data_IF_308563445020
#
_entry.id   IF_308563445020
#
_cell.length_a   1.000
_cell.length_b   1.000
_cell.length_c   1.000
_cell.angle_alpha   90.00
_cell.angle_beta   90.00
_cell.angle_gamma   90.00
#
_symmetry.space_group_name_H-M   'P 1'
#
loop_
_entity.id
_entity.type
_entity.pdbx_description
1 polymer ?
#
# COMPACT_ATOMS: atom_id res chain seq x y z
N UNK A 1 -3.89 -8.53 14.66
CA UNK A 1 -4.56 -8.32 14.79
C UNK A 1 -5.83 -7.87 14.86
N UNK A 2 -6.17 -6.59 13.97
CA UNK A 2 -7.16 -5.60 14.27
C UNK A 2 -8.39 -6.05 13.09
N UNK A 3 -9.52 -6.48 13.88
CA UNK A 3 -10.73 -6.99 13.08
C UNK A 3 -11.75 -5.99 12.55
N UNK A 4 -11.84 -5.32 11.07
CA UNK A 4 -13.37 -5.11 11.22
C UNK A 4 -13.33 -5.16 9.50
N UNK A 5 -14.23 -6.23 9.14
CA UNK A 5 -14.91 -5.96 7.70
C UNK A 5 -16.49 -6.08 8.15
N UNK A 6 -17.08 -4.91 7.37
CA UNK A 6 -18.75 -5.16 7.44
C UNK A 6 -19.27 -5.01 5.87
N UNK A 7 -20.08 -6.14 5.55
CA UNK A 7 -21.04 -5.93 4.64
C UNK A 7 -21.90 -7.50 4.87
N UNK A 8 -23.22 -7.23 4.78
CA UNK A 8 -24.11 -8.33 5.33
C UNK A 8 -24.57 -9.47 4.27
N UNK A 9 -24.73 -10.79 4.79
CA UNK A 9 -25.49 -11.81 4.03
C UNK A 9 -25.71 -13.18 5.11
N UNK A 10 -27.01 -14.02 5.20
CA UNK A 10 -26.82 -14.85 6.33
C UNK A 10 -26.16 -15.55 6.66
N UNK A 11 -25.09 -15.98 7.70
CA UNK A 11 -24.15 -17.01 7.51
C UNK A 11 -22.92 -16.41 7.58
N UNK A 12 -22.35 -15.29 7.53
CA UNK A 12 -20.87 -15.10 7.30
C UNK A 12 -20.59 -15.79 8.57
N UNK A 13 -19.09 -16.98 7.81
CA UNK A 13 -18.24 -17.77 8.75
C UNK A 13 -17.36 -16.54 8.63
N UNK A 14 -16.70 -16.11 9.77
CA UNK A 14 -15.54 -15.81 9.92
C UNK A 14 -14.13 -16.51 10.09
N UNK A 15 -13.40 -16.29 9.50
CA UNK A 15 -11.58 -16.84 10.28
C UNK A 15 -10.63 -16.03 9.60
N UNK A 16 -9.61 -16.44 10.41
CA UNK A 16 -8.29 -16.39 10.04
C UNK A 16 -7.35 -16.08 8.49
N UNK A 17 -7.50 -15.25 7.63
CA UNK A 17 -7.65 -15.59 6.55
C UNK A 17 -8.87 -16.03 5.14
N UNK A 18 -9.14 -16.96 4.45
CA UNK A 18 -10.49 -17.02 3.99
C UNK A 18 -10.24 -18.65 3.81
N UNK A 19 -11.54 -19.07 3.52
CA UNK A 19 -11.97 -20.68 3.30
C UNK A 19 -11.08 -20.75 2.35
N UNK A 20 -10.95 -22.03 2.38
CA UNK A 20 -9.89 -23.08 0.74
C UNK A 20 -10.68 -23.19 0.32
N UNK A 21 -10.81 -23.42 -1.46
CA UNK A 21 -10.87 -23.98 -2.21
C UNK A 21 -11.04 -25.72 -2.19
N UNK A 22 -12.30 -26.20 -2.44
CA UNK A 22 -12.17 -27.42 -2.27
C UNK A 22 -11.11 -28.41 -3.44
N UNK A 23 -9.89 -29.12 -2.48
CA UNK A 23 -9.29 -29.56 -3.79
C UNK A 23 -9.53 -30.28 -4.77
N UNK A 24 -10.09 -31.20 -4.67
CA UNK A 24 -11.30 -31.69 -6.13
C UNK A 24 -11.18 -30.84 -7.33
N UNK A 25 -11.54 -29.26 -6.68
CA UNK A 25 -12.17 -28.33 -8.03
C UNK A 25 -10.91 -27.51 -8.35
N UNK A 26 -9.65 -27.99 -7.66
CA UNK A 26 -8.98 -26.76 -8.21
C UNK A 26 -8.10 -26.26 -9.45
N UNK A 27 -7.71 -25.74 -10.58
CA UNK A 27 -7.08 -25.75 -11.46
C UNK A 27 -5.81 -25.02 -11.39
N UNK A 28 -5.19 -25.26 -12.66
CA UNK A 28 -4.30 -24.28 -12.93
C UNK A 28 -4.18 -22.51 -12.34
N UNK A 29 -5.35 -22.25 -13.27
CA UNK A 29 -5.73 -20.84 -12.95
C UNK A 29 -6.12 -20.12 -12.14
N UNK A 30 -6.41 -20.95 -11.15
CA UNK A 30 -5.86 -20.27 -9.78
C UNK A 30 -5.01 -20.20 -9.21
N UNK A 31 -3.81 -20.80 -10.00
CA UNK A 31 -2.32 -20.27 -9.19
C UNK A 31 -1.48 -19.14 -10.23
N UNK A 32 -2.55 -18.98 -11.39
CA UNK A 32 -1.45 -17.96 -12.38
C UNK A 32 -2.73 -16.76 -12.76
N UNK A 33 -2.49 -15.45 -12.92
CA UNK A 33 -3.04 -14.41 -13.14
C UNK A 33 -2.38 -13.45 -13.96
N UNK A 34 -3.32 -12.50 -14.91
CA UNK A 34 -2.96 -11.42 -15.52
C UNK A 34 -2.87 -9.98 -14.61
N UNK A 35 -3.92 -10.28 -13.61
CA UNK A 35 -4.14 -8.74 -12.62
C UNK A 35 -2.92 -7.90 -12.80
N UNK A 36 -1.64 -8.14 -13.00
CA UNK A 36 -0.65 -7.15 -13.41
C UNK A 36 -0.24 -6.80 -14.71
N UNK A 37 -1.18 -7.21 -15.48
CA UNK A 37 0.05 -7.33 -16.64
C UNK A 37 -0.50 -5.75 -17.56
N UNK A 38 -1.07 -5.04 -16.94
CA UNK A 38 -1.76 -3.31 -17.50
C UNK A 38 -1.52 -2.28 -16.77
N UNK A 39 -1.38 -1.37 -16.95
CA UNK A 39 -1.21 0.23 -15.92
C UNK A 39 -2.79 0.52 -15.32
N UNK A 40 -2.71 0.87 -14.56
CA UNK A 40 -3.99 1.36 -13.44
C UNK A 40 -4.31 2.53 -13.94
N UNK A 41 -5.32 2.99 -13.42
CA UNK A 41 -5.50 4.65 -13.14
C UNK A 41 -5.01 5.45 -12.11
N UNK A 42 -4.31 6.28 -12.32
CA UNK A 42 -3.64 6.94 -11.32
C UNK A 42 -4.54 7.70 -10.51
N UNK A 43 -4.13 7.80 -8.39
CA UNK A 43 -4.84 8.60 -8.25
C UNK A 43 -4.92 10.04 -7.74
N UNK A 44 -5.39 10.75 -6.92
CA UNK A 44 -4.74 11.71 -7.13
C UNK A 44 -3.41 12.63 -6.39
N UNK A 45 -2.07 11.69 -5.89
CA UNK A 45 -1.01 11.76 -5.65
C UNK A 45 0.27 11.12 -7.18
N UNK A 46 -1.00 10.63 -8.03
CA UNK A 46 -0.05 10.26 -9.17
C UNK A 46 0.63 8.90 -9.07
N UNK A 47 -0.71 7.93 -8.13
CA UNK A 47 0.19 6.59 -8.63
C UNK A 47 -0.66 5.60 -9.12
N UNK A 48 -0.88 4.51 -8.60
CA UNK A 48 -1.73 3.50 -9.18
C UNK A 48 -0.88 1.85 -8.61
N UNK A 49 -2.08 1.41 -7.36
CA UNK A 49 -1.26 0.05 -7.15
C UNK A 49 -2.40 -1.05 -7.12
N UNK A 50 -1.84 -2.01 -8.03
CA UNK A 50 -2.59 -3.13 -8.57
C UNK A 50 -2.20 -4.07 -7.63
N UNK A 51 -2.88 -5.09 -6.76
CA UNK A 51 -2.27 -6.06 -5.55
C UNK A 51 -2.86 -7.11 -6.01
N UNK A 52 -2.03 -8.04 -5.68
CA UNK A 52 -3.12 -9.46 -6.04
C UNK A 52 -3.47 -10.05 -4.43
N UNK A 53 -4.40 -10.46 -4.86
CA UNK A 53 -5.31 -11.29 -3.49
C UNK A 53 -5.66 -12.59 -3.90
N UNK A 54 -6.86 -12.86 -2.99
CA UNK A 54 -6.98 -14.21 -3.46
C UNK A 54 -8.59 -14.08 -3.65
N UNK A 55 -8.62 -13.18 -4.59
CA UNK A 55 -10.01 -12.99 -5.56
C UNK A 55 -9.34 -12.80 -6.71
N UNK A 56 -8.16 -12.28 -7.09
CA UNK A 56 -7.51 -12.40 -8.59
C UNK A 56 -6.38 -13.54 -8.76
N UNK A 57 -5.84 -13.84 -7.54
CA UNK A 57 -5.06 -15.15 -7.45
C UNK A 57 -5.34 -15.98 -6.38
N UNK A 58 -6.07 -16.70 -6.25
CA UNK A 58 -7.06 -17.52 -5.43
C UNK A 58 -5.45 -18.52 -4.51
N UNK A 59 -4.92 -19.20 -5.57
CA UNK A 59 -3.56 -19.82 -5.15
C UNK A 59 -2.35 -19.43 -4.05
N UNK A 60 -2.94 -18.09 -4.00
CA UNK A 60 -1.87 -17.40 -2.57
C UNK A 60 -1.97 -17.35 -1.26
N UNK A 61 -3.82 -18.07 -1.05
CA UNK A 61 -4.02 -18.16 0.34
C UNK A 61 -3.41 -19.17 0.87
N UNK A 62 -2.73 -18.83 2.02
CA UNK A 62 -1.63 -19.03 3.58
C UNK A 62 -0.47 -19.27 2.98
N UNK A 63 0.06 -18.90 1.66
CA UNK A 63 1.16 -18.97 1.57
C UNK A 63 1.89 -17.40 2.10
N UNK A 64 1.66 -16.40 2.39
CA UNK A 64 2.59 -15.91 3.24
C UNK A 64 2.61 -14.61 2.30
N UNK A 65 2.60 -14.37 1.15
CA UNK A 65 2.98 -13.82 0.00
C UNK A 65 1.56 -13.05 -0.94
N UNK A 66 1.93 -11.69 -1.70
CA UNK A 66 1.32 -10.95 -2.72
C UNK A 66 2.70 -10.85 -3.71
N UNK A 67 2.40 -9.72 -4.50
CA UNK A 67 2.87 -9.23 -5.70
C UNK A 67 1.81 -7.61 -5.74
N UNK A 68 2.32 -6.73 -6.12
CA UNK A 68 1.78 -5.55 -6.35
C UNK A 68 2.78 -4.46 -7.56
N UNK A 69 1.93 -4.39 -8.05
CA UNK A 69 2.16 -3.58 -9.53
C UNK A 69 2.40 -2.27 -8.96
N UNK A 70 3.21 -1.58 -9.59
CA UNK A 70 2.96 -0.15 -8.97
C UNK A 70 3.15 1.03 -10.14
N UNK A 71 2.24 1.50 -10.40
CA UNK A 71 2.63 2.87 -12.04
C UNK A 71 2.41 4.01 -11.15
N UNK A 72 3.46 4.95 -11.61
CA UNK A 72 3.61 6.06 -10.70
C UNK A 72 4.03 7.37 -11.74
N UNK A 73 3.29 8.17 -12.28
CA UNK A 73 3.05 9.58 -13.38
C UNK A 73 4.16 10.03 -12.82
N UNK A 74 4.84 10.55 -13.53
CA UNK A 74 5.26 11.72 -13.60
C UNK A 74 4.88 13.11 -12.65
N UNK A 75 6.10 12.93 -11.55
CA UNK A 75 6.01 13.92 -10.39
C UNK A 75 5.27 13.09 -8.97
N UNK A 76 4.86 11.76 -9.31
CA UNK A 76 4.31 10.76 -8.62
C UNK A 76 4.49 10.36 -7.76
N UNK A 77 3.93 10.32 -6.05
CA UNK A 77 4.26 10.26 -5.34
C UNK A 77 3.36 9.19 -4.40
N UNK A 78 3.82 7.40 -4.16
CA UNK A 78 3.26 6.83 -2.92
C UNK A 78 3.70 7.58 -1.80
N UNK A 79 2.45 8.21 -0.76
CA UNK A 79 2.94 8.41 -0.13
C UNK A 79 3.23 8.21 1.47
N UNK A 80 3.96 8.57 2.43
CA UNK A 80 4.48 8.18 3.25
C UNK A 80 3.65 7.53 3.93
N UNK A 81 3.43 5.66 4.19
CA UNK A 81 2.83 4.56 4.26
C UNK A 81 3.56 3.52 5.08
N UNK A 82 2.78 2.35 5.59
CA UNK A 82 3.03 1.34 6.28
C UNK A 82 2.73 0.45 5.66
N UNK A 83 2.93 -0.96 6.47
CA UNK A 83 2.36 -2.27 6.10
C UNK A 83 2.65 -2.58 7.29
N UNK A 84 1.35 -2.94 8.02
CA UNK A 84 1.05 -3.54 9.45
C UNK A 84 1.90 -4.79 9.52
N UNK A 85 1.73 -5.30 8.17
CA UNK A 85 1.35 -7.02 8.55
C UNK A 85 2.54 -8.07 7.61
N UNK A 86 3.46 -7.08 6.59
CA UNK A 86 4.69 -7.64 5.99
C UNK A 86 5.61 -6.47 5.68
N UNK A 87 6.68 -7.47 5.73
CA UNK A 87 8.03 -6.47 4.55
C UNK A 87 7.33 -6.44 3.67
N UNK A 88 8.07 -5.61 2.59
CA UNK A 88 8.56 -5.44 1.51
C UNK A 88 9.21 -5.15 0.71
N UNK A 89 9.86 -5.51 -0.39
CA UNK A 89 10.76 -5.39 -1.37
C UNK A 89 10.36 -5.01 -2.72
N UNK A 90 11.05 -3.88 -3.12
CA UNK A 90 10.32 -3.46 -4.33
C UNK A 90 11.47 -3.63 -5.70
N UNK A 91 11.35 -3.98 -6.81
CA UNK A 91 12.35 -3.70 -7.47
C UNK A 91 11.94 -2.59 -9.38
N UNK A 92 12.61 -1.71 -9.38
CA UNK A 92 12.14 -0.80 -10.57
C UNK A 92 12.38 -0.93 -11.67
N UNK A 93 11.21 -1.68 -12.55
CA UNK A 93 11.21 -1.89 -14.17
C UNK A 93 11.43 -0.85 -14.99
N UNK A 94 10.89 0.12 -14.75
CA UNK A 94 11.20 1.13 -15.89
C UNK A 94 11.08 2.75 -14.89
N UNK A 95 11.74 3.23 -15.63
CA UNK A 95 11.80 5.00 -14.83
C UNK A 95 12.62 5.27 -13.97
N UNK A 96 12.51 6.61 -13.04
CA UNK A 96 13.48 6.45 -12.14
C UNK A 96 12.64 6.94 -10.62
N UNK A 97 13.12 6.13 -9.75
CA UNK A 97 12.89 6.67 -7.84
C UNK A 97 13.39 6.76 -7.00
N UNK A 98 12.63 7.71 -6.29
CA UNK A 98 13.07 7.70 -4.98
C UNK A 98 12.58 6.92 -4.00
N UNK A 99 12.88 6.09 -3.47
CA UNK A 99 12.31 5.26 -2.22
C UNK A 99 13.38 5.63 -0.98
N UNK A 100 12.49 5.42 0.64
CA UNK A 100 13.30 5.13 1.33
C UNK A 100 12.11 4.85 2.55
N UNK A 101 12.86 4.77 3.43
CA UNK A 101 11.92 4.44 5.14
C UNK A 101 12.39 5.01 6.42
N UNK A 102 11.93 5.16 7.07
CA UNK A 102 12.16 5.83 8.25
C UNK A 102 12.13 4.78 9.75
N UNK A 103 13.60 4.55 10.04
CA UNK A 103 13.65 3.70 11.35
C UNK A 103 12.90 4.16 12.51
N UNK A 104 13.14 3.53 13.29
CA UNK A 104 12.53 4.02 14.71
C UNK A 104 13.55 4.66 15.65
N UNK A 105 14.79 5.30 15.25
CA UNK A 105 15.37 6.50 15.91
C UNK A 105 15.18 7.70 14.75
N UNK A 106 14.11 7.59 13.97
CA UNK A 106 13.89 8.37 13.66
C UNK A 106 15.27 9.11 11.73
N UNK A 107 15.96 7.72 11.96
CA UNK A 107 16.84 7.62 10.69
C UNK A 107 15.85 7.50 9.75
N UNK A 108 16.22 8.62 8.43
CA UNK A 108 16.02 8.27 6.87
C UNK A 108 17.39 7.64 6.49
N UNK A 109 16.59 6.23 5.76
CA UNK A 109 17.55 5.35 4.74
C UNK A 109 16.80 5.69 3.51
N UNK A 110 17.39 6.51 2.57
CA UNK A 110 17.03 6.44 1.29
C UNK A 110 17.97 6.19 0.07
N UNK A 111 17.32 5.79 -1.08
CA UNK A 111 17.83 5.51 -2.28
C UNK A 111 17.60 6.22 -3.82
N UNK A 112 18.02 6.57 -4.93
CA UNK A 112 17.18 6.57 -6.14
C UNK A 112 17.91 5.51 -6.94
N UNK A 113 16.72 4.62 -7.31
CA UNK A 113 16.48 3.47 -7.94
C UNK A 113 16.89 4.13 -9.61
N UNK A 114 17.03 3.10 -10.92
CA UNK A 114 17.13 2.89 -11.69
C UNK A 114 17.00 1.44 -12.11
N UNK A 115 16.41 1.08 -13.36
CA UNK A 115 15.77 -0.09 -13.70
C UNK A 115 16.77 -1.72 -13.32
N UNK A 116 16.25 -2.23 -12.98
CA UNK A 116 16.71 -3.06 -12.26
C UNK A 116 17.43 -3.27 -10.89
N UNK A 117 17.09 -1.87 -9.99
CA UNK A 117 17.89 -1.51 -8.41
C UNK A 117 16.23 -2.05 -7.79
N UNK A 118 16.57 -3.09 -6.41
CA UNK A 118 15.71 -3.51 -5.85
C UNK A 118 16.06 -2.20 -3.82
N UNK A 119 14.87 -2.28 -3.29
CA UNK A 119 15.21 -1.48 -2.13
C UNK A 119 14.33 -2.70 -1.38
N UNK A 120 14.69 -2.46 -0.01
CA UNK A 120 13.75 -3.19 1.24
C UNK A 120 13.46 -2.68 1.79
N UNK A 121 11.62 -2.73 2.80
CA UNK A 121 11.34 -1.92 3.53
C UNK A 121 10.97 -2.76 4.99
N UNK A 122 11.37 -2.48 5.99
CA UNK A 122 11.08 -3.46 6.79
C UNK A 122 9.77 -3.02 7.21
N UNK A 123 8.99 -4.34 7.91
CA UNK A 123 7.68 -4.46 8.31
C UNK A 123 7.31 -3.15 9.22
N UNK A 124 6.25 -2.97 8.91
CA UNK A 124 5.64 -1.76 10.09
C UNK A 124 5.98 -0.19 9.50
N UNK A 125 7.35 -0.18 9.41
CA UNK A 125 7.57 1.31 9.36
C UNK A 125 7.09 1.99 7.77
N UNK A 126 7.63 3.00 8.58
CA UNK A 126 6.81 4.14 7.76
C UNK A 126 7.77 4.29 6.36
N UNK A 127 7.10 4.50 4.87
CA UNK A 127 7.88 4.36 3.80
C UNK A 127 7.50 5.17 2.55
N UNK A 128 8.08 5.83 1.74
CA UNK A 128 7.48 6.45 0.55
C UNK A 128 8.32 5.70 -0.94
N UNK A 129 7.60 5.85 -1.87
CA UNK A 129 8.36 6.12 -2.96
C UNK A 129 7.78 7.40 -4.01
N UNK A 130 8.75 8.29 -4.72
CA UNK A 130 8.43 9.34 -5.31
C UNK A 130 9.41 8.95 -6.65
N UNK A 131 8.45 9.24 -7.61
CA UNK A 131 8.78 9.65 -9.12
C UNK A 131 9.27 10.80 -9.74
N UNK A 132 10.65 10.80 -9.39
CA UNK A 132 11.50 12.26 -9.23
C UNK A 132 12.28 13.02 -10.43
N UNK A 133 11.73 12.13 -12.02
CA UNK A 133 11.17 12.05 -13.17
C UNK A 133 10.13 13.13 -13.82
N UNK A 134 10.55 14.36 -14.52
CA UNK A 134 9.09 15.12 -14.55
C UNK A 134 9.02 14.95 -16.06
N UNK A 135 9.38 14.39 -17.20
CA UNK A 135 8.81 13.70 -18.51
C UNK A 135 8.17 12.55 -18.05
N UNK A 136 8.93 11.27 -17.55
CA UNK A 136 8.73 9.84 -17.78
C UNK A 136 7.92 9.36 -16.38
N UNK A 137 7.31 8.41 -16.59
CA UNK A 137 6.82 7.44 -15.87
C UNK A 137 7.37 6.77 -15.21
N UNK A 138 7.38 5.87 -13.93
CA UNK A 138 7.74 4.73 -13.83
C UNK A 138 6.58 3.54 -13.31
N UNK A 139 7.58 2.86 -13.66
CA UNK A 139 7.27 1.32 -13.51
C UNK A 139 7.76 0.34 -12.10
N UNK A 140 7.13 0.08 -11.32
CA UNK A 140 7.68 -0.84 -9.94
C UNK A 140 7.03 -2.07 -9.96
N UNK A 141 7.42 -3.08 -9.09
CA UNK A 141 6.68 -4.40 -8.56
C UNK A 141 7.21 -4.55 -7.36
N UNK A 142 6.61 -5.02 -6.61
CA UNK A 142 7.28 -5.17 -5.14
C UNK A 142 6.45 -6.42 -5.01
N UNK A 143 7.20 -7.44 -4.14
CA UNK A 143 6.91 -8.64 -3.34
C UNK A 143 6.78 -8.47 -1.53
N UNK A 144 5.48 -8.89 -1.13
CA UNK A 144 5.01 -8.29 0.24
C UNK A 144 5.14 -9.59 1.00
N UNK A 145 5.42 -9.81 2.33
CA UNK A 145 5.51 -10.97 2.76
C UNK A 145 4.79 -11.30 3.86
N UNK A 146 3.14 -11.20 3.29
CA UNK A 146 2.08 -11.45 3.63
C UNK A 146 1.09 -11.76 2.61
N UNK A 147 -0.16 -12.57 3.00
CA UNK A 147 -1.29 -12.69 2.28
C UNK A 147 -2.03 -11.40 2.08
N UNK A 148 -1.86 -11.02 3.07
CA UNK A 148 -3.01 -9.35 3.61
C UNK A 148 -1.84 -8.27 4.08
N UNK A 149 -0.84 -7.82 3.08
CA UNK A 149 -0.11 -6.83 3.99
C UNK A 149 -1.01 -5.78 4.44
N UNK A 150 -1.79 -5.32 4.20
CA UNK A 150 -2.29 -4.22 4.72
C UNK A 150 -1.36 -2.95 4.32
N UNK A 151 -2.79 -1.61 3.96
CA UNK A 151 -1.69 -0.13 3.77
C UNK A 151 -2.35 0.43 4.74
N UNK A 152 -2.11 1.34 5.24
CA UNK A 152 -1.81 2.51 6.36
C UNK A 152 -0.83 3.70 5.76
N UNK A 153 -1.84 4.96 4.89
CA UNK A 153 -1.25 6.45 4.13
C UNK A 153 -1.49 6.68 5.64
N UNK A 154 -0.21 7.13 6.12
CA UNK A 154 0.19 8.16 7.55
C UNK A 154 -0.91 9.24 7.36
N UNK A 155 -0.69 10.29 6.16
CA UNK A 155 -1.54 11.30 6.02
C UNK A 155 -3.44 11.11 6.27
N UNK A 156 -3.49 10.42 5.28
CA UNK A 156 -5.05 9.66 5.32
C UNK A 156 -5.56 9.12 6.32
N UNK A 157 -4.56 8.68 7.04
CA UNK A 157 -5.17 7.86 8.54
C UNK A 157 -5.24 8.53 9.54
N UNK A 158 -4.48 9.30 9.53
CA UNK A 158 -4.39 10.36 10.61
C UNK A 158 -5.31 11.60 10.60
N UNK A 159 -5.50 12.20 9.42
CA UNK A 159 -6.77 13.72 9.14
C UNK A 159 -7.86 13.27 8.80
N UNK A 160 -8.43 11.85 7.97
CA UNK A 160 -8.99 11.45 7.32
C UNK A 160 -9.96 10.45 7.52
N UNK A 161 -9.61 10.20 8.74
CA UNK A 161 -9.91 8.85 9.36
C UNK A 161 -11.31 8.49 9.29
N UNK A 162 -12.02 7.84 9.64
CA UNK A 162 -13.45 7.47 10.12
C UNK A 162 -14.32 6.66 11.19
N UNK A 163 -14.95 7.00 12.35
CA UNK A 163 -14.71 8.48 12.52
C UNK A 163 -13.80 9.32 12.79
N UNK A 164 -13.59 10.32 12.41
CA UNK A 164 -12.71 11.32 13.04
C UNK A 164 -12.01 11.23 13.53
N UNK A 165 -10.28 11.11 13.75
CA UNK A 165 -9.64 11.48 15.04
C UNK A 165 -9.88 13.26 15.59
N UNK A 166 -10.04 13.25 16.68
CA UNK A 166 -10.52 14.26 17.44
C UNK A 166 -9.26 15.05 17.21
N UNK A 167 -10.04 16.68 17.10
CA UNK A 167 -9.10 17.60 16.61
C UNK A 167 -7.66 18.02 17.76
N UNK A 168 -8.39 17.75 18.81
CA UNK A 168 -7.65 17.89 20.28
C UNK A 168 -6.22 16.90 20.00
N UNK A 169 -6.45 15.85 19.58
CA UNK A 169 -5.04 15.04 19.53
C UNK A 169 -4.10 15.32 18.00
N UNK A 170 -5.18 15.70 17.45
CA UNK A 170 -4.51 16.76 16.09
C UNK A 170 -3.48 17.52 16.45
N UNK A 171 -3.95 18.79 16.76
CA UNK A 171 -3.56 19.68 17.32
C UNK A 171 -2.39 19.63 18.32
N UNK A 172 -2.63 18.09 19.39
CA UNK A 172 -1.54 18.82 20.43
C UNK A 172 -0.09 17.63 20.09
N UNK A 173 -0.74 16.79 19.35
CA UNK A 173 0.65 15.43 18.63
C UNK A 173 1.11 16.57 17.42
N UNK A 174 0.55 17.04 16.23
CA UNK A 174 1.37 17.91 15.47
C UNK A 174 1.52 19.60 15.57
N UNK A 175 1.30 20.11 16.94
CA UNK A 175 1.82 21.28 17.45
C UNK A 175 0.90 22.25 16.43
N UNK A 176 -0.10 22.43 16.06
CA UNK A 176 -0.98 22.68 14.90
C UNK A 176 -2.05 23.38 15.38
N UNK A 177 -2.94 24.76 14.71
CA UNK A 177 -3.86 24.66 14.52
C UNK A 177 -5.11 24.39 14.58
N UNK A 178 -6.63 24.77 14.81
CA UNK A 178 -7.46 23.68 14.40
C UNK A 178 -7.77 24.32 12.61
N UNK A 179 -7.21 25.95 12.34
CA UNK A 179 -7.28 25.97 10.98
C UNK A 179 -6.40 25.16 10.23
N UNK A 180 -5.16 24.90 10.70
CA UNK A 180 -4.15 24.02 10.17
C UNK A 180 -4.54 22.45 9.81
N UNK A 181 -5.54 21.69 10.81
CA UNK A 181 -5.84 20.65 10.87
C UNK A 181 -7.17 20.98 9.68
N UNK A 182 -8.25 22.09 9.45
CA UNK A 182 -9.55 21.98 8.45
C UNK A 182 -8.24 22.06 7.18
N UNK A 183 -7.40 23.13 7.28
CA UNK A 183 -6.77 23.18 5.61
C UNK A 183 -6.05 21.83 5.30
N UNK A 184 -5.46 21.03 6.24
CA UNK A 184 -5.05 19.54 5.98
C UNK A 184 -6.12 18.92 5.41
N UNK A 185 -6.88 18.71 6.24
CA UNK A 185 -8.49 17.40 5.62
C UNK A 185 -8.74 17.98 3.85
N UNK A 186 -9.46 19.31 4.08
CA UNK A 186 -9.81 19.96 2.85
C UNK A 186 -8.65 19.38 1.24
N UNK A 187 -7.02 19.29 1.85
CA UNK A 187 -6.40 19.40 0.86
C UNK A 187 -6.38 17.57 0.63
N UNK A 188 -6.62 16.86 1.45
CA UNK A 188 -6.90 15.50 1.06
C UNK A 188 -7.96 14.79 0.73
N UNK A 189 -8.96 15.94 0.63
CA UNK A 189 -10.40 14.92 0.11
C UNK A 189 -11.83 15.35 1.21
N UNK A 190 -11.10 15.33 2.34
CA UNK A 190 -11.87 15.39 4.01
C UNK A 190 -12.41 17.02 4.49
#
# INVERSE_FOLDING_TARGET
MIIVLRTKRPRDFFSNGVPCINPDHVLASHFATSALSEPGNVNQFNFNVTLTNTNNLPGLNTLGLVLARIDIAVNGLVPPHAHPRASEVTILLEGSLLVGFVDTLNRLYTQQLRPGDCFVFPKGLIHFLYNTDFMRPALAVSGLSSQNPGAQISSVATFTSNPPMPDDVLKKGFKVTGQDVIKIRRNLGG
#
